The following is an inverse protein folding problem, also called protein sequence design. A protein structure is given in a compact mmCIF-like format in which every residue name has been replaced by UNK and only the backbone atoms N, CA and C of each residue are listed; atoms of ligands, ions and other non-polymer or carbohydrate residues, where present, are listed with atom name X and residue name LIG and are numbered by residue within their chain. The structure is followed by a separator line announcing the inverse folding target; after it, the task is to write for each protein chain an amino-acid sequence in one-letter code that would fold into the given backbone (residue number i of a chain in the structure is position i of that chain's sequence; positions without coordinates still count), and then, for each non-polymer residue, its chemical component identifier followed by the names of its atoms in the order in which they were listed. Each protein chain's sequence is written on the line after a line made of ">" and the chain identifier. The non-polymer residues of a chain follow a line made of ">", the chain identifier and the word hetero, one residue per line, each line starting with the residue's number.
data_IF_111134477350
#
_entry.id   IF_111134477350
#
_cell.length_a   1.000
_cell.length_b   1.000
_cell.length_c   1.000
_cell.angle_alpha   90.00
_cell.angle_beta   90.00
_cell.angle_gamma   90.00
#
_symmetry.space_group_name_H-M   'P 1'
#
loop_
_entity.id
_entity.type
_entity.pdbx_description
1 polymer ?
#
# COMPACT_ATOMS: atom_id res chain seq x y z
N UNK A 1 -34.30 -27.88 51.43
CA UNK A 1 -33.12 -27.45 51.57
C UNK A 1 -31.87 -27.45 50.39
N UNK A 2 -32.07 -26.77 49.55
CA UNK A 2 -31.65 -27.06 47.99
C UNK A 2 -30.53 -25.71 47.66
N UNK A 3 -29.36 -25.94 47.85
CA UNK A 3 -28.40 -24.62 47.84
C UNK A 3 -27.92 -24.75 46.29
N UNK A 4 -28.46 -23.87 45.49
CA UNK A 4 -27.85 -23.80 44.44
C UNK A 4 -26.25 -23.59 44.15
N UNK A 5 -25.83 -23.78 43.19
CA UNK A 5 -24.67 -23.46 42.72
C UNK A 5 -24.69 -22.43 42.09
N UNK A 6 -23.42 -20.73 42.70
CA UNK A 6 -23.64 -19.83 41.59
C UNK A 6 -23.40 -19.97 40.12
N UNK A 7 -24.00 -19.37 39.26
CA UNK A 7 -23.29 -18.50 38.33
C UNK A 7 -22.44 -18.49 37.86
N UNK A 8 -21.10 -18.81 37.06
CA UNK A 8 -20.15 -18.83 36.55
C UNK A 8 -20.81 -17.53 35.50
N UNK A 9 -20.44 -16.51 35.77
CA UNK A 9 -20.22 -15.23 35.12
C UNK A 9 -19.48 -15.51 33.62
N UNK A 10 -19.71 -15.90 32.71
CA UNK A 10 -19.06 -15.94 31.05
C UNK A 10 -18.17 -14.40 30.90
N UNK A 11 -17.27 -14.84 30.86
CA UNK A 11 -16.36 -13.32 30.77
C UNK A 11 -17.10 -12.70 29.44
N UNK A 12 -17.49 -11.46 29.17
CA UNK A 12 -18.23 -10.64 28.14
C UNK A 12 -16.99 -10.59 27.10
N UNK A 13 -17.88 -11.59 26.02
CA UNK A 13 -17.37 -11.02 24.18
C UNK A 13 -16.59 -10.37 24.42
N UNK A 14 -15.34 -10.27 24.59
CA UNK A 14 -15.16 -8.85 23.65
C UNK A 14 -16.13 -8.43 22.72
N UNK A 15 -16.17 -7.23 22.86
CA UNK A 15 -17.05 -6.55 21.66
C UNK A 15 -16.38 -6.54 20.56
N UNK A 16 -16.01 -7.25 19.64
CA UNK A 16 -15.26 -7.40 18.40
C UNK A 16 -15.37 -5.90 18.00
N UNK A 17 -14.27 -5.16 17.87
CA UNK A 17 -15.01 -3.64 16.97
C UNK A 17 -14.73 -3.84 15.41
N UNK A 18 -15.66 -3.14 15.04
CA UNK A 18 -16.06 -3.62 13.68
C UNK A 18 -15.19 -2.55 12.59
N UNK A 19 -13.95 -2.53 13.17
CA UNK A 19 -12.78 -1.50 12.39
C UNK A 19 -12.14 -2.03 11.57
N UNK A 20 -11.91 -1.22 10.30
CA UNK A 20 -11.32 -1.52 9.44
C UNK A 20 -9.52 -0.81 9.83
N UNK A 21 -8.63 -2.17 10.17
CA UNK A 21 -7.21 -2.16 9.90
C UNK A 21 -6.75 -2.78 9.26
N UNK A 22 -6.13 -2.18 8.54
CA UNK A 22 -5.37 -3.14 7.13
C UNK A 22 -3.67 -2.91 7.45
N UNK A 23 -2.63 -3.37 8.02
CA UNK A 23 -1.58 -3.13 8.31
C UNK A 23 -0.60 -4.00 7.81
N UNK A 24 0.20 -4.07 7.43
CA UNK A 24 2.10 -5.21 7.19
C UNK A 24 2.55 -4.93 8.40
N UNK A 25 2.55 -4.31 9.66
CA UNK A 25 3.34 -4.30 10.52
C UNK A 25 2.58 -5.33 11.69
N UNK A 26 2.00 -6.32 11.23
CA UNK A 26 1.41 -6.98 12.63
C UNK A 26 2.49 -7.89 12.50
N UNK A 27 3.45 -8.38 12.33
CA UNK A 27 4.85 -9.30 11.92
C UNK A 27 3.93 -10.60 11.48
N UNK A 28 2.95 -10.85 10.71
CA UNK A 28 2.25 -12.24 10.66
C UNK A 28 3.13 -12.60 9.38
N UNK A 29 3.79 -13.46 9.14
CA UNK A 29 4.08 -14.38 7.58
C UNK A 29 3.58 -13.74 6.93
N UNK A 30 4.05 -14.00 6.04
CA UNK A 30 3.45 -13.35 4.64
C UNK A 30 3.56 -14.33 3.37
N UNK A 31 2.77 -15.11 2.87
CA UNK A 31 2.51 -15.81 1.62
C UNK A 31 2.64 -15.13 0.40
N UNK A 32 3.70 -14.87 -0.86
CA UNK A 32 3.12 -14.67 -1.89
C UNK A 32 3.06 -15.44 -2.74
N UNK A 33 2.05 -15.20 -3.90
CA UNK A 33 1.72 -16.40 -4.64
C UNK A 33 2.28 -15.73 -6.43
N UNK A 34 2.90 -15.92 -7.01
CA UNK A 34 3.35 -15.24 -8.44
C UNK A 34 2.28 -16.17 -9.21
N UNK A 35 1.27 -16.23 -9.63
CA UNK A 35 0.89 -17.06 -11.13
C UNK A 35 1.87 -16.48 -12.16
N UNK A 36 1.77 -17.86 -12.78
CA UNK A 36 3.12 -17.21 -14.35
C UNK A 36 2.56 -17.84 -15.46
N UNK A 37 2.15 -17.31 -16.15
CA UNK A 37 1.96 -17.73 -17.68
C UNK A 37 3.24 -18.10 -18.66
N UNK A 38 3.84 -19.08 -18.90
CA UNK A 38 5.16 -18.93 -19.51
C UNK A 38 4.68 -19.36 -20.93
N UNK A 39 5.33 -19.02 -22.10
CA UNK A 39 5.33 -18.58 -23.14
C UNK A 39 5.81 -20.40 -23.74
N UNK A 40 4.72 -20.88 -25.02
CA UNK A 40 5.39 -21.99 -25.35
C UNK A 40 7.00 -22.09 -25.81
N UNK A 41 7.59 -23.51 -25.40
CA UNK A 41 8.84 -24.00 -26.06
C UNK A 41 10.13 -23.21 -24.61
N UNK A 42 9.39 -22.08 -23.87
CA UNK A 42 10.39 -21.28 -22.94
C UNK A 42 10.62 -21.82 -21.72
N UNK A 43 9.84 -23.13 -21.35
CA UNK A 43 9.92 -23.82 -20.40
C UNK A 43 10.99 -24.49 -19.40
N UNK A 44 12.00 -24.51 -20.52
CA UNK A 44 13.48 -25.26 -19.57
C UNK A 44 14.15 -23.79 -19.20
N UNK A 45 14.06 -22.89 -20.24
CA UNK A 45 14.57 -21.69 -20.18
C UNK A 45 14.31 -20.48 -18.88
N UNK A 46 12.60 -20.75 -18.81
CA UNK A 46 12.30 -20.26 -17.44
C UNK A 46 12.42 -21.02 -16.04
N UNK A 47 12.76 -22.82 -16.10
CA UNK A 47 13.40 -23.37 -14.92
C UNK A 47 14.47 -22.63 -14.65
N UNK A 48 15.70 -22.99 -15.52
CA UNK A 48 17.41 -22.38 -15.48
C UNK A 48 16.94 -20.92 -15.20
N UNK A 49 16.18 -19.90 -15.45
CA UNK A 49 16.35 -18.30 -14.56
C UNK A 49 15.71 -18.89 -13.39
N UNK A 50 14.59 -19.32 -13.37
CA UNK A 50 14.02 -19.48 -11.77
C UNK A 50 15.22 -20.36 -10.54
N UNK A 51 15.46 -20.91 -11.23
CA UNK A 51 16.64 -21.56 -10.54
C UNK A 51 18.33 -20.56 -9.70
N UNK A 52 18.55 -19.65 -10.88
CA UNK A 52 19.23 -18.57 -10.46
C UNK A 52 18.59 -17.36 -9.53
N UNK A 53 17.57 -17.44 -10.15
CA UNK A 53 16.21 -16.32 -8.99
C UNK A 53 16.02 -16.97 -7.78
N UNK A 54 15.96 -17.94 -7.11
CA UNK A 54 15.36 -18.31 -6.19
C UNK A 54 16.87 -18.46 -5.35
N UNK A 55 18.14 -18.61 -6.04
CA UNK A 55 19.12 -18.26 -5.12
C UNK A 55 19.54 -17.44 -4.95
N UNK A 56 19.43 -16.56 -5.56
CA UNK A 56 19.41 -14.75 -4.99
C UNK A 56 18.63 -14.53 -4.03
N UNK A 57 17.55 -14.92 -4.50
CA UNK A 57 15.87 -14.96 -3.37
C UNK A 57 16.20 -14.83 -2.23
N UNK A 58 16.49 -16.29 -1.73
CA UNK A 58 17.17 -16.47 -0.46
C UNK A 58 18.19 -15.92 0.93
N UNK A 59 19.11 -15.15 -0.44
CA UNK A 59 19.90 -14.27 0.15
C UNK A 59 19.03 -12.74 0.80
N UNK A 60 17.75 -12.65 0.37
CA UNK A 60 17.05 -11.80 0.84
C UNK A 60 16.70 -11.79 2.14
N UNK A 61 16.85 -10.66 2.72
CA UNK A 61 16.55 -10.36 4.47
C UNK A 61 14.93 -11.01 4.69
N UNK A 62 14.67 -11.40 5.37
CA UNK A 62 13.62 -12.15 5.63
C UNK A 62 12.51 -12.86 5.20
N UNK A 63 13.47 -13.74 3.58
CA UNK A 63 12.74 -14.79 2.95
C UNK A 63 12.87 -15.78 3.69
N UNK A 64 12.23 -16.97 3.84
CA UNK A 64 11.63 -18.08 4.61
C UNK A 64 12.21 -19.40 3.54
N UNK A 65 11.58 -19.17 2.26
CA UNK A 65 11.72 -20.21 0.86
C UNK A 65 10.57 -19.70 -0.21
N UNK A 66 10.60 -20.62 -1.35
CA UNK A 66 9.72 -20.83 -2.40
C UNK A 66 9.62 -21.80 -3.05
N UNK A 67 8.64 -22.13 -3.62
CA UNK A 67 8.75 -23.26 -4.45
C UNK A 67 7.81 -23.21 -5.84
N UNK A 68 8.22 -23.86 -6.62
CA UNK A 68 7.88 -23.85 -7.98
C UNK A 68 7.00 -24.95 -8.51
N UNK A 69 6.29 -24.45 -8.80
CA UNK A 69 4.63 -25.68 -8.73
C UNK A 69 4.73 -25.20 -10.53
N UNK A 70 4.21 -26.66 -11.20
CA UNK A 70 3.58 -26.43 -12.83
C UNK A 70 2.06 -26.78 -12.59
N UNK A 71 0.93 -26.29 -13.36
CA UNK A 71 -0.14 -26.89 -13.23
C UNK A 71 0.09 -28.20 -14.17
N UNK A 72 -1.01 -29.50 -13.84
CA UNK A 72 -1.46 -30.51 -14.19
C UNK A 72 -2.22 -30.06 -15.43
N UNK A 73 -2.66 -29.31 -15.24
CA UNK A 73 -3.92 -29.58 -16.45
C UNK A 73 -3.48 -28.73 -17.32
N UNK A 74 -2.99 -27.66 -17.24
CA UNK A 74 -2.40 -26.49 -17.99
C UNK A 74 -0.89 -26.20 -18.08
N UNK A 75 0.44 -27.06 -19.02
CA UNK A 75 1.59 -27.30 -18.79
C UNK A 75 2.59 -25.69 -19.12
N UNK A 76 1.55 -24.86 -19.61
CA UNK A 76 2.34 -23.36 -19.49
C UNK A 76 1.38 -22.60 -18.38
N UNK A 77 1.09 -23.34 -17.51
CA UNK A 77 0.72 -22.41 -16.14
C UNK A 77 1.24 -22.84 -15.49
N UNK A 78 2.19 -22.16 -14.55
CA UNK A 78 3.26 -21.98 -13.60
C UNK A 78 2.65 -21.35 -12.34
N UNK A 79 2.84 -21.66 -11.06
CA UNK A 79 3.04 -21.21 -9.64
C UNK A 79 4.07 -21.02 -9.23
N UNK A 80 4.91 -19.78 -8.42
CA UNK A 80 5.84 -19.93 -7.41
C UNK A 80 5.24 -19.48 -6.35
N UNK A 81 5.24 -20.09 -4.91
CA UNK A 81 4.77 -19.42 -3.61
C UNK A 81 6.43 -19.33 -2.89
N UNK A 82 5.99 -17.71 -2.30
CA UNK A 82 7.49 -17.56 -1.70
C UNK A 82 6.68 -17.27 -0.36
N UNK A 83 7.44 -17.42 0.77
CA UNK A 83 7.23 -17.05 2.26
C UNK A 83 8.14 -16.04 2.84
N UNK A 84 7.90 -15.44 3.87
CA UNK A 84 8.50 -14.05 4.31
C UNK A 84 8.36 -14.27 5.77
N UNK A 85 9.29 -13.72 6.09
CA UNK A 85 9.43 -13.31 8.02
C UNK A 85 7.61 -12.52 7.83
N UNK A 86 7.94 -11.52 7.35
CA UNK A 86 7.05 -10.65 7.53
C UNK A 86 6.80 -10.09 6.19
N UNK A 87 5.64 -9.24 6.16
CA UNK A 87 5.55 -8.11 4.83
C UNK A 87 6.79 -7.20 4.49
N UNK A 88 7.26 -6.31 5.48
CA UNK A 88 7.86 -4.87 5.02
C UNK A 88 9.78 -5.47 4.69
N UNK A 89 10.41 -6.79 4.72
CA UNK A 89 11.07 -7.11 4.31
C UNK A 89 10.85 -7.48 3.08
N UNK A 90 9.73 -7.99 2.56
CA UNK A 90 9.14 -8.24 0.96
C UNK A 90 9.29 -7.35 0.38
N UNK A 91 8.42 -5.85 1.14
CA UNK A 91 8.20 -4.66 0.61
C UNK A 91 9.30 -4.40 -0.23
N UNK A 92 10.58 -4.16 1.06
CA UNK A 92 11.61 -3.72 0.62
C UNK A 92 12.26 -3.77 -0.06
N UNK A 93 12.28 -5.40 -0.69
CA UNK A 93 13.05 -6.47 -1.64
C UNK A 93 12.20 -5.64 -3.24
N UNK A 94 10.80 -6.67 -3.36
CA UNK A 94 9.81 -6.21 -4.75
C UNK A 94 10.16 -4.70 -4.81
N UNK A 95 10.21 -4.07 -4.26
CA UNK A 95 10.47 -2.43 -4.83
C UNK A 95 11.60 -1.76 -4.92
N UNK A 96 12.63 -2.93 -4.46
CA UNK A 96 14.23 -2.16 -4.65
C UNK A 96 14.30 -2.55 -6.62
N UNK A 97 15.88 -1.42 -6.68
CA UNK A 97 16.22 -1.74 -7.98
C UNK A 97 17.13 -2.83 -8.33
N UNK A 98 17.16 -3.50 -7.26
CA UNK A 98 17.51 -4.81 -7.29
C UNK A 98 16.79 -6.11 -7.65
N UNK A 99 15.43 -5.84 -7.00
CA UNK A 99 14.50 -6.95 -7.79
C UNK A 99 14.29 -6.73 -8.55
N UNK A 100 14.61 -5.45 -9.16
CA UNK A 100 14.16 -4.78 -10.54
C UNK A 100 15.07 -5.57 -11.97
N UNK A 101 16.52 -6.02 -11.58
CA UNK A 101 17.70 -6.52 -12.01
C UNK A 101 17.23 -7.86 -11.85
N UNK A 102 17.05 -8.60 -10.79
CA UNK A 102 16.88 -9.64 -10.35
C UNK A 102 15.39 -10.45 -11.46
N UNK A 103 14.54 -9.73 -11.80
CA UNK A 103 13.62 -10.41 -12.47
C UNK A 103 13.73 -10.29 -14.08
N UNK A 104 14.31 -9.24 -14.28
CA UNK A 104 14.92 -8.90 -15.67
C UNK A 104 14.85 -10.64 -16.70
N UNK A 105 15.36 -11.01 -16.36
CA UNK A 105 15.36 -12.36 -17.56
C UNK A 105 14.23 -13.53 -17.46
N UNK A 106 13.52 -13.36 -16.63
CA UNK A 106 12.08 -14.08 -16.45
C UNK A 106 11.32 -13.71 -17.45
N UNK A 107 11.33 -12.40 -17.76
CA UNK A 107 10.45 -11.36 -18.51
C UNK A 107 10.57 -11.58 -20.39
N UNK A 108 11.53 -12.50 -20.66
CA UNK A 108 11.50 -13.40 -22.03
C UNK A 108 11.13 -14.64 -22.13
N UNK A 109 10.65 -15.20 -20.97
CA UNK A 109 9.93 -16.42 -20.65
C UNK A 109 8.53 -16.48 -20.63
N UNK A 110 7.94 -15.37 -20.23
CA UNK A 110 6.92 -15.19 -18.84
C UNK A 110 5.49 -14.25 -20.41
N UNK A 111 4.62 -14.30 -20.49
CA UNK A 111 3.45 -13.66 -21.03
C UNK A 111 2.45 -12.93 -19.83
N UNK A 112 2.30 -13.48 -18.96
CA UNK A 112 1.74 -12.57 -17.85
C UNK A 112 1.72 -13.42 -16.19
N UNK A 113 1.92 -12.35 -15.76
CA UNK A 113 2.20 -12.86 -14.01
C UNK A 113 1.00 -12.11 -13.53
N UNK A 114 0.59 -12.73 -12.24
CA UNK A 114 -0.12 -12.22 -11.31
C UNK A 114 0.31 -12.62 -10.02
N UNK A 115 1.03 -11.38 -9.41
CA UNK A 115 1.32 -11.42 -7.75
C UNK A 115 -0.17 -11.09 -6.68
N UNK A 116 -0.35 -12.40 -5.96
CA UNK A 116 -1.01 -11.91 -4.86
C UNK A 116 -0.38 -12.37 -3.43
N UNK A 117 -0.59 -11.58 -2.58
CA UNK A 117 -0.28 -11.34 -1.31
C UNK A 117 -1.17 -12.18 -0.02
N UNK A 118 -1.10 -12.77 0.80
CA UNK A 118 -1.34 -13.24 1.76
C UNK A 118 -0.81 -13.18 3.64
N UNK A 119 -1.35 -12.90 3.98
CA UNK A 119 -0.68 -13.27 5.62
C UNK A 119 -1.12 -14.76 5.84
N UNK A 120 -0.07 -15.34 6.91
CA UNK A 120 -0.91 -16.32 7.40
C UNK A 120 -1.42 -16.40 8.68
N UNK A 121 -2.95 -16.82 8.38
CA UNK A 121 -3.63 -16.88 9.31
C UNK A 121 -3.61 -17.76 10.12
N UNK A 122 -3.33 -19.05 10.17
CA UNK A 122 -3.57 -20.32 10.49
C UNK A 122 -2.90 -21.44 9.72
N UNK A 123 -1.79 -22.30 10.63
CA UNK A 123 -1.49 -23.54 9.77
C UNK A 123 -1.89 -24.66 10.32
N UNK A 124 -2.53 -25.67 9.55
CA UNK A 124 -2.14 -27.13 10.57
C UNK A 124 -2.08 -28.54 9.67
N UNK A 125 -0.93 -28.76 10.42
CA UNK A 125 -0.30 -30.38 10.35
C UNK A 125 0.74 -30.34 10.16
N UNK A 126 1.99 -29.52 10.67
CA UNK A 126 3.23 -29.22 10.23
C UNK A 126 4.12 -30.29 11.28
N UNK A 127 4.74 -30.90 10.31
CA UNK A 127 5.69 -32.13 10.72
C UNK A 127 7.01 -31.26 11.26
N UNK A 128 6.98 -31.09 12.53
CA UNK A 128 8.62 -31.30 13.20
C UNK A 128 8.34 -30.01 14.37
N UNK A 129 8.61 -30.05 15.19
CA UNK A 129 9.65 -30.02 16.62
C UNK A 129 10.53 -28.43 16.88
N UNK A 130 9.43 -27.40 16.41
CA UNK A 130 10.05 -26.07 16.80
C UNK A 130 9.20 -25.51 18.51
N UNK A 131 10.01 -25.45 19.40
CA UNK A 131 9.92 -25.16 20.71
C UNK A 131 8.48 -24.56 20.58
N UNK A 132 7.63 -24.63 21.29
CA UNK A 132 6.07 -23.70 21.31
C UNK A 132 6.59 -22.15 21.25
N UNK A 133 7.56 -21.73 22.00
CA UNK A 133 8.15 -20.12 22.37
C UNK A 133 8.37 -19.75 21.05
N UNK A 134 8.98 -20.12 19.74
CA UNK A 134 9.05 -19.35 18.88
C UNK A 134 8.19 -19.75 17.66
N UNK A 135 7.02 -20.27 17.82
CA UNK A 135 5.61 -20.45 16.83
C UNK A 135 4.79 -19.33 17.11
N UNK A 136 4.04 -19.08 18.77
CA UNK A 136 3.64 -18.43 18.74
C UNK A 136 3.47 -16.84 18.50
N UNK A 137 4.69 -16.37 18.32
CA UNK A 137 4.81 -15.01 17.63
C UNK A 137 4.57 -14.66 16.29
N UNK A 138 4.16 -15.35 15.11
CA UNK A 138 4.30 -14.97 13.66
C UNK A 138 2.75 -15.43 13.02
N UNK A 139 1.60 -15.92 13.42
CA UNK A 139 0.50 -16.06 12.63
C UNK A 139 -0.29 -14.95 13.51
N UNK A 140 -1.25 -14.31 12.12
CA UNK A 140 -2.16 -13.32 12.68
C UNK A 140 -3.52 -13.95 13.85
N UNK A 141 -3.53 -13.10 15.00
CA UNK A 141 -4.22 -13.08 16.17
C UNK A 141 -5.56 -13.44 16.01
N UNK A 142 -6.42 -13.02 15.17
CA UNK A 142 -7.60 -12.66 14.66
C UNK A 142 -8.01 -12.59 13.37
N UNK A 143 -8.71 -12.89 12.40
CA UNK A 143 -9.01 -12.32 11.35
C UNK A 143 -9.50 -10.74 11.07
N UNK A 144 -9.19 -10.23 9.83
CA UNK A 144 -8.94 -8.74 9.88
C UNK A 144 -10.15 -8.51 9.20
N UNK A 145 -10.85 -7.47 9.49
CA UNK A 145 -12.29 -7.48 8.87
C UNK A 145 -11.60 -5.93 7.91
N UNK A 146 -11.80 -6.02 6.52
CA UNK A 146 -11.56 -5.37 5.43
C UNK A 146 -12.94 -4.66 5.03
N UNK A 147 -12.95 -3.59 4.24
CA UNK A 147 -13.81 -2.37 3.60
C UNK A 147 -13.74 -3.55 2.20
N UNK A 148 -13.00 -4.33 1.24
CA UNK A 148 -13.45 -4.74 0.13
C UNK A 148 -12.42 -3.83 -0.67
N UNK A 149 -11.58 -2.52 -0.17
CA UNK A 149 -10.92 -1.58 -0.72
C UNK A 149 -9.73 -1.70 -0.95
N UNK A 150 -9.36 -1.90 -1.89
CA UNK A 150 -7.82 -1.91 -2.66
C UNK A 150 -7.18 -0.44 -2.60
N UNK A 151 -5.85 -0.32 -1.93
CA UNK A 151 -5.57 1.18 -1.91
C UNK A 151 -4.20 0.47 -2.36
N UNK A 152 -3.45 1.49 -3.59
CA UNK A 152 -2.74 1.93 -4.07
C UNK A 152 -2.23 3.21 -4.78
N UNK A 153 -0.68 3.42 -4.46
CA UNK A 153 -0.58 4.80 -4.90
C UNK A 153 0.49 4.69 -6.04
N UNK A 154 0.72 5.83 -6.89
CA UNK A 154 1.63 5.55 -7.93
C UNK A 154 2.35 7.23 -7.74
N UNK A 155 3.84 7.29 -7.74
CA UNK A 155 4.39 8.44 -7.65
C UNK A 155 5.87 8.66 -8.87
N UNK A 156 5.77 9.63 -9.40
CA UNK A 156 6.90 10.27 -10.14
C UNK A 156 7.30 11.43 -9.63
N UNK A 157 8.32 11.77 -10.47
CA UNK A 157 8.84 13.18 -10.29
C UNK A 157 9.05 13.87 -11.83
N UNK A 158 8.40 15.03 -11.95
CA UNK A 158 8.27 15.90 -12.73
C UNK A 158 10.03 17.04 -13.00
N UNK A 159 10.49 17.44 -14.11
CA UNK A 159 11.40 18.35 -14.41
C UNK A 159 11.36 19.62 -13.83
N UNK A 160 12.27 19.98 -12.94
CA UNK A 160 12.07 21.08 -11.88
C UNK A 160 11.68 22.50 -13.28
N UNK A 161 10.53 23.34 -12.82
CA UNK A 161 10.16 24.09 -13.32
C UNK A 161 8.64 24.13 -14.34
N UNK A 162 8.35 22.99 -14.60
CA UNK A 162 7.06 21.89 -15.28
C UNK A 162 5.86 21.92 -14.05
N UNK A 163 6.27 22.30 -12.61
CA UNK A 163 4.91 21.66 -12.01
C UNK A 163 3.92 22.14 -12.05
N UNK A 164 3.58 23.58 -12.07
CA UNK A 164 2.56 24.20 -12.57
C UNK A 164 1.92 23.75 -13.78
N UNK A 165 2.57 23.59 -14.96
CA UNK A 165 2.13 23.08 -16.81
C UNK A 165 1.68 21.31 -15.78
N UNK A 166 2.14 20.89 -15.22
CA UNK A 166 1.91 19.25 -15.55
C UNK A 166 0.65 19.52 -13.97
N UNK A 167 0.40 20.14 -13.33
CA UNK A 167 -0.40 20.75 -12.24
C UNK A 167 -1.66 21.14 -13.08
N UNK A 168 -1.78 21.75 -14.32
CA UNK A 168 -2.86 22.40 -15.34
C UNK A 168 -3.82 20.93 -16.10
N UNK A 169 -2.26 19.85 -16.24
CA UNK A 169 -2.57 19.10 -17.06
C UNK A 169 -3.38 17.65 -15.98
N UNK A 170 -3.13 17.71 -15.22
CA UNK A 170 -3.59 16.66 -13.79
C UNK A 170 -5.19 17.30 -13.26
N UNK A 171 -5.07 18.29 -13.05
CA UNK A 171 -6.39 19.03 -12.75
C UNK A 171 -7.38 18.94 -13.91
N UNK A 172 -7.33 19.13 -14.88
CA UNK A 172 -8.94 19.53 -16.10
C UNK A 172 -8.88 18.23 -16.95
N UNK A 173 -8.64 17.11 -16.64
CA UNK A 173 -8.80 15.34 -17.80
C UNK A 173 -10.12 15.12 -16.82
N UNK A 174 -10.88 14.64 -18.42
CA UNK A 174 -12.29 14.29 -18.29
C UNK A 174 -11.99 13.11 -17.20
N UNK A 175 -12.74 12.39 -16.29
CA UNK A 175 -12.84 10.96 -15.39
C UNK A 175 -12.89 10.05 -16.33
N UNK A 176 -12.40 9.24 -16.02
CA UNK A 176 -12.42 7.63 -17.11
C UNK A 176 -13.75 7.08 -16.49
N UNK A 177 -14.10 6.29 -17.53
CA UNK A 177 -15.49 5.67 -16.81
C UNK A 177 -14.44 4.14 -15.82
N UNK A 178 -15.03 4.44 -14.71
CA UNK A 178 -14.78 3.91 -13.59
C UNK A 178 -15.27 2.08 -13.25
N UNK A 179 -16.31 1.77 -14.24
CA UNK A 179 -16.51 0.16 -14.46
C UNK A 179 -15.63 -0.77 -15.19
N UNK A 180 -15.26 -1.04 -14.38
CA UNK A 180 -14.45 -2.76 -15.41
C UNK A 180 -14.97 -3.78 -15.96
N UNK A 181 -15.63 -4.13 -14.63
CA UNK A 181 -16.43 -6.01 -14.70
C UNK A 181 -17.67 -5.09 -13.84
N UNK A 182 -18.12 -6.12 -14.08
CA UNK A 182 -19.38 -6.79 -12.53
C UNK A 182 -18.54 -6.84 -11.40
N UNK A 183 -17.44 -7.09 -10.95
CA UNK A 183 -16.50 -7.44 -9.70
C UNK A 183 -15.43 -6.04 -9.46
N UNK A 184 -15.22 -5.65 -10.16
CA UNK A 184 -14.19 -4.23 -10.13
C UNK A 184 -14.16 -3.29 -10.85
N UNK A 185 -14.14 -2.26 -9.50
CA UNK A 185 -14.40 -0.86 -10.24
C UNK A 185 -13.43 0.04 -9.03
N UNK A 186 -13.11 1.27 -10.47
CA UNK A 186 -12.33 2.14 -9.33
C UNK A 186 -13.15 3.11 -8.59
N UNK A 187 -12.94 3.36 -7.72
CA UNK A 187 -13.79 4.04 -6.64
C UNK A 187 -13.58 5.75 -6.46
N UNK A 188 -12.53 5.59 -6.10
CA UNK A 188 -11.77 7.17 -6.24
C UNK A 188 -10.22 7.04 -6.49
N UNK A 189 -10.42 8.42 -7.12
CA UNK A 189 -8.48 8.56 -7.89
C UNK A 189 -8.65 10.04 -6.77
N UNK A 190 -7.14 10.20 -6.44
CA UNK A 190 -6.61 11.74 -6.18
C UNK A 190 -5.21 11.83 -6.36
N UNK A 191 -5.18 13.07 -6.74
CA UNK A 191 -3.60 13.22 -7.13
C UNK A 191 -2.98 14.39 -6.37
N UNK A 192 -1.92 14.50 -6.27
CA UNK A 192 -1.29 15.64 -5.16
C UNK A 192 0.23 16.08 -6.02
N UNK A 193 0.56 17.10 -5.35
CA UNK A 193 2.06 17.26 -5.61
C UNK A 193 2.33 18.28 -4.58
N UNK A 194 3.86 17.59 -4.60
CA UNK A 194 4.68 18.56 -3.57
C UNK A 194 5.87 18.75 -3.87
N UNK A 195 6.49 19.80 -3.86
CA UNK A 195 7.86 20.63 -4.87
C UNK A 195 7.39 19.45 -6.09
N UNK A 196 8.45 18.76 -6.71
CA UNK A 196 8.38 18.35 -8.16
C UNK A 196 7.85 17.03 -8.26
N UNK A 197 7.40 16.48 -7.10
CA UNK A 197 6.70 15.49 -6.68
C UNK A 197 5.32 14.85 -6.74
N UNK A 198 4.70 14.59 -7.92
CA UNK A 198 3.37 14.11 -8.32
C UNK A 198 3.25 12.43 -7.17
N UNK A 199 2.42 12.59 -6.53
CA UNK A 199 1.21 11.05 -6.07
C UNK A 199 -0.24 10.81 -6.52
N UNK A 200 -0.29 10.06 -7.14
CA UNK A 200 -1.62 8.97 -7.44
C UNK A 200 -2.17 8.45 -6.74
N UNK A 201 -3.05 8.62 -5.60
CA UNK A 201 -3.87 7.71 -5.08
C UNK A 201 -4.89 7.05 -5.81
N UNK A 202 -5.22 5.54 -6.00
CA UNK A 202 -6.32 4.87 -6.67
C UNK A 202 -6.63 3.68 -5.42
N UNK A 203 -8.62 3.90 -5.25
CA UNK A 203 -8.91 3.22 -4.56
C UNK A 203 -9.37 2.59 -5.58
N UNK A 204 -9.44 0.67 -5.41
CA UNK A 204 -10.39 -0.38 -6.43
C UNK A 204 -11.02 -0.96 -5.60
N UNK A 205 -12.10 -1.24 -6.13
CA UNK A 205 -12.83 -2.36 -5.05
C UNK A 205 -12.55 -3.87 -6.60
N UNK A 206 -12.13 -4.69 -5.73
CA UNK A 206 -11.57 -6.19 -7.21
C UNK A 206 -10.57 -6.37 -7.38
N UNK A 207 -10.20 -6.22 -8.87
CA UNK A 207 -8.64 -6.57 -8.91
C UNK A 207 -7.89 -5.47 -9.44
N UNK A 208 -7.26 -4.69 -9.05
CA UNK A 208 -6.58 -3.62 -8.92
C UNK A 208 -5.73 -3.54 -10.51
N UNK A 209 -5.57 -4.49 -10.82
CA UNK A 209 -4.01 -4.62 -11.91
C UNK A 209 -4.92 -4.23 -13.46
N UNK A 210 -6.18 -5.24 -12.98
CA UNK A 210 -7.24 -5.12 -14.17
C UNK A 210 -8.12 -3.50 -14.22
N UNK A 211 -8.35 -2.81 -13.29
CA UNK A 211 -8.49 -1.59 -12.96
C UNK A 211 -7.41 -0.74 -13.76
N UNK A 212 -5.98 -0.80 -13.60
CA UNK A 212 -4.95 -0.09 -13.84
C UNK A 212 -5.04 0.12 -15.19
N UNK A 213 -5.13 -1.57 -15.98
CA UNK A 213 -4.72 -1.42 -17.52
C UNK A 213 -6.20 -1.29 -18.48
N UNK A 214 -7.47 -1.42 -17.32
CA UNK A 214 -8.67 -0.72 -18.40
C UNK A 214 -8.49 0.86 -18.45
N UNK A 215 -8.11 1.36 -16.74
CA UNK A 215 -7.95 2.65 -17.26
C UNK A 215 -7.37 3.53 -18.29
N UNK A 216 -5.98 2.95 -17.93
CA UNK A 216 -4.44 3.18 -18.87
C UNK A 216 -4.82 2.87 -20.33
N UNK A 217 -5.94 2.45 -21.18
CA UNK A 217 -6.11 1.89 -22.64
C UNK A 217 -7.56 3.04 -22.71
N UNK A 218 -8.28 3.56 -22.02
CA UNK A 218 -8.90 4.90 -21.92
C UNK A 218 -8.51 6.25 -22.49
N UNK A 219 -9.34 7.10 -23.77
CA UNK A 219 -8.63 8.20 -24.49
C UNK A 219 -8.46 9.46 -23.75
N UNK A 220 -9.07 9.45 -22.85
CA UNK A 220 -9.14 10.74 -22.28
C UNK A 220 -7.09 10.77 -21.15
N UNK A 221 -7.14 9.06 -20.62
CA UNK A 221 -6.29 8.89 -19.89
C UNK A 221 -4.62 9.25 -20.57
N UNK A 222 -5.27 7.98 -21.65
CA UNK A 222 -3.63 8.30 -22.91
C UNK A 222 -3.59 9.76 -23.33
N UNK A 223 -4.57 10.56 -23.34
CA UNK A 223 -4.42 12.15 -24.01
C UNK A 223 -3.42 12.75 -22.49
N UNK A 224 -3.89 12.48 -21.75
CA UNK A 224 -2.76 13.22 -20.08
C UNK A 224 -1.57 12.70 -20.25
N UNK A 225 -1.26 11.40 -19.88
CA UNK A 225 -0.03 10.70 -19.91
C UNK A 225 0.85 11.16 -20.91
N UNK A 226 0.07 11.04 -22.11
CA UNK A 226 0.70 11.92 -23.36
C UNK A 226 1.30 13.34 -23.43
N UNK A 227 0.45 13.93 -22.93
CA UNK A 227 0.71 15.45 -22.64
C UNK A 227 1.82 15.63 -21.31
N UNK A 228 1.94 14.48 -20.29
CA UNK A 228 2.68 14.51 -18.98
C UNK A 228 4.47 14.33 -19.20
N UNK A 229 4.32 13.06 -20.57
CA UNK A 229 5.77 12.65 -20.78
C UNK A 229 7.07 13.62 -20.83
N UNK A 230 6.58 14.62 -21.75
CA UNK A 230 7.66 15.50 -22.01
C UNK A 230 8.24 16.21 -20.36
N UNK A 231 7.38 16.13 -19.36
CA UNK A 231 7.95 16.81 -18.33
C UNK A 231 8.42 16.25 -17.14
N UNK A 232 8.33 14.52 -17.35
CA UNK A 232 9.12 13.16 -16.55
C UNK A 232 10.72 13.73 -16.78
N UNK A 233 10.89 13.12 -15.43
CA UNK A 233 12.42 13.53 -15.23
C UNK A 233 12.98 12.31 -15.76
N UNK A 234 11.99 10.72 -15.48
CA UNK A 234 12.33 9.77 -16.12
C UNK A 234 11.33 9.44 -17.47
N UNK A 235 11.90 9.21 -18.42
CA UNK A 235 11.06 8.66 -19.84
C UNK A 235 10.45 7.21 -19.43
N UNK A 236 9.11 7.52 -19.73
CA UNK A 236 8.47 6.09 -20.07
C UNK A 236 7.71 5.83 -21.47
N UNK A 237 7.66 4.75 -21.96
CA UNK A 237 6.96 4.44 -22.97
C UNK A 237 6.09 3.38 -22.25
N UNK A 238 4.58 3.44 -22.42
CA UNK A 238 3.73 2.98 -22.16
C UNK A 238 3.16 1.96 -22.58
N UNK A 239 3.55 2.44 -24.31
CA UNK A 239 3.14 1.36 -25.39
C UNK A 239 3.67 -0.06 -25.28
N UNK A 240 4.89 0.40 -24.65
CA UNK A 240 6.03 -0.45 -25.08
C UNK A 240 6.14 -1.54 -23.39
N UNK A 241 5.72 -2.82 -23.42
CA UNK A 241 4.99 -3.52 -22.17
C UNK A 241 6.37 -3.69 -21.05
N UNK A 242 7.58 -3.78 -21.44
CA UNK A 242 8.72 -3.96 -20.88
C UNK A 242 9.04 -2.76 -20.34
N UNK A 243 8.66 -1.50 -20.91
CA UNK A 243 8.94 0.34 -20.60
C UNK A 243 8.04 0.24 -19.32
N UNK A 244 6.84 0.28 -19.45
CA UNK A 244 5.32 -0.22 -18.69
C UNK A 244 5.93 -0.44 -17.36
N UNK A 245 5.89 -1.95 -17.31
CA UNK A 245 6.12 -2.82 -16.13
C UNK A 245 7.43 -2.63 -15.60
N UNK A 246 8.28 -1.96 -15.92
CA UNK A 246 9.74 -1.31 -15.06
C UNK A 246 9.12 0.03 -14.83
N UNK A 247 8.36 0.89 -15.51
CA UNK A 247 7.58 2.36 -14.80
C UNK A 247 6.47 1.62 -13.57
N UNK A 248 5.84 1.05 -13.59
CA UNK A 248 4.87 0.82 -13.03
C UNK A 248 6.03 -0.08 -11.61
N UNK A 249 6.30 -0.88 -12.10
CA UNK A 249 7.48 -1.39 -10.52
C UNK A 249 8.18 -0.40 -9.97
N UNK A 250 8.97 0.93 -10.61
CA UNK A 250 9.40 2.31 -10.16
C UNK A 250 8.34 3.09 -9.46
N UNK A 251 7.55 3.91 -9.73
CA UNK A 251 6.61 4.21 -9.48
C UNK A 251 5.24 3.87 -8.54
N UNK A 252 5.26 1.98 -8.34
CA UNK A 252 4.46 2.02 -7.06
C UNK A 252 4.93 2.34 -6.05
N UNK A 253 3.71 2.87 -4.92
CA UNK A 253 3.65 3.25 -3.75
C UNK A 253 2.79 2.58 -2.77
N UNK A 254 3.17 1.36 -2.15
CA UNK A 254 2.05 0.41 -2.05
C UNK A 254 1.60 0.68 -0.34
N UNK A 255 0.29 0.84 -0.38
CA UNK A 255 -0.32 0.75 1.09
C UNK A 255 0.07 -0.14 1.95
N UNK A 256 1.08 0.52 3.16
CA UNK A 256 1.30 -0.14 3.98
C UNK A 256 0.61 -0.23 5.22
N UNK A 257 -0.30 0.63 5.08
CA UNK A 257 -1.26 0.87 6.40
C UNK A 257 -2.68 1.44 6.14
N UNK A 258 -3.68 0.95 6.39
CA UNK A 258 -4.87 1.68 6.19
C UNK A 258 -5.53 1.56 7.44
N UNK A 259 -6.59 2.32 8.32
CA UNK A 259 -7.45 2.75 9.42
C UNK A 259 -8.41 3.32 8.88
N UNK A 260 -9.79 3.48 9.50
CA UNK A 260 -10.72 4.07 9.23
C UNK A 260 -11.32 4.08 10.75
N UNK A 261 -12.11 4.71 11.07
CA UNK A 261 -12.81 4.67 12.36
C UNK A 261 -13.75 3.93 11.80
N UNK A 262 -14.68 4.06 13.11
CA UNK A 262 -16.00 2.68 12.90
C UNK A 262 -17.32 3.92 12.57
N UNK A 263 -17.83 3.81 10.86
CA UNK A 263 -18.56 4.43 11.09
C UNK A 263 -20.15 4.32 12.00
N UNK A 264 -20.41 5.21 12.86
CA UNK A 264 -21.63 4.67 13.54
C UNK A 264 -22.64 5.06 13.19
N UNK A 265 -23.57 3.97 12.77
CA UNK A 265 -24.74 4.06 11.91
C UNK A 265 -25.37 5.21 11.42
N UNK A 266 -25.25 4.60 9.67
CA UNK A 266 -26.09 5.20 8.88
C UNK A 266 -26.87 6.54 9.01
N UNK A 267 -26.50 7.78 8.85
CA UNK A 267 -27.28 9.16 8.95
C UNK A 267 -27.13 9.41 7.57
N UNK A 268 -28.18 9.29 5.71
CA UNK A 268 -27.92 10.15 5.12
C UNK A 268 -27.82 11.52 5.31
N UNK A 269 -27.05 11.82 5.25
CA UNK A 269 -26.12 13.59 5.15
C UNK A 269 -24.64 13.82 5.26
N UNK A 270 -24.12 12.63 5.34
CA UNK A 270 -22.67 12.70 6.38
C UNK A 270 -21.51 13.82 5.21
N UNK A 271 -20.99 14.87 6.44
CA UNK A 271 -19.92 15.41 5.63
C UNK A 271 -19.06 14.48 5.33
N UNK A 272 -18.49 14.76 4.04
CA UNK A 272 -17.01 14.28 3.60
C UNK A 272 -16.20 14.99 4.18
N UNK A 273 -15.57 14.30 4.85
CA UNK A 273 -13.96 14.69 5.05
C UNK A 273 -13.08 15.48 4.23
N UNK A 274 -12.34 16.53 4.76
CA UNK A 274 -11.64 16.88 3.75
C UNK A 274 -10.28 16.09 3.25
N UNK A 275 -9.76 15.40 2.25
CA UNK A 275 -9.06 14.87 1.87
C UNK A 275 -7.63 15.49 1.85
N UNK A 276 -6.66 15.18 2.70
CA UNK A 276 -5.17 15.90 2.70
C UNK A 276 -4.40 14.53 2.20
N UNK A 277 -3.04 14.99 1.56
CA UNK A 277 -1.91 14.35 1.55
C UNK A 277 -0.66 15.08 2.20
N UNK A 278 -0.12 14.07 2.68
CA UNK A 278 0.91 14.72 3.60
C UNK A 278 2.45 13.77 3.04
N UNK A 279 3.34 14.08 2.71
CA UNK A 279 4.33 13.87 2.23
C UNK A 279 5.79 13.81 3.13
N UNK A 280 6.73 12.55 3.68
CA UNK A 280 7.57 12.81 4.84
C UNK A 280 8.22 12.28 3.99
N UNK A 281 9.69 12.61 3.96
CA UNK A 281 10.69 12.22 3.20
C UNK A 281 11.48 11.94 4.51
N UNK A 282 11.63 10.24 4.28
CA UNK A 282 12.42 10.13 5.55
C UNK A 282 14.19 10.14 5.23
N UNK A 283 14.94 9.95 6.53
CA UNK A 283 16.33 9.69 6.15
C UNK A 283 16.24 8.76 5.60
N UNK A 284 17.94 8.92 4.69
CA UNK A 284 18.56 7.26 4.54
C UNK A 284 18.22 5.70 5.09
N UNK A 285 17.42 4.56 4.51
CA UNK A 285 16.79 3.49 5.46
C UNK A 285 16.23 3.71 6.22
N UNK A 286 15.65 4.50 6.89
CA UNK A 286 14.07 4.90 7.79
C UNK A 286 12.78 5.32 7.27
N UNK A 287 12.49 4.92 6.18
CA UNK A 287 11.41 5.16 5.78
C UNK A 287 10.46 4.00 6.00
N UNK A 288 10.51 2.89 6.06
CA UNK A 288 9.98 2.01 6.47
C UNK A 288 9.32 1.80 8.44
N UNK A 289 10.34 2.44 8.94
CA UNK A 289 10.10 3.02 10.36
C UNK A 289 9.33 4.24 10.64
N UNK A 290 10.05 5.31 10.03
CA UNK A 290 8.94 6.05 9.53
C UNK A 290 7.27 6.14 9.63
N UNK A 291 7.00 5.14 8.48
CA UNK A 291 5.13 4.54 8.06
C UNK A 291 5.17 3.79 9.05
N UNK A 292 6.11 2.72 10.07
CA UNK A 292 5.53 2.11 11.05
C UNK A 292 5.11 2.87 12.18
N UNK A 293 6.38 4.38 12.38
CA UNK A 293 5.42 4.93 13.59
C UNK A 293 4.56 5.78 13.72
N UNK A 294 3.98 6.22 12.12
CA UNK A 294 2.88 6.78 11.85
C UNK A 294 1.43 5.61 11.93
N UNK A 295 1.88 4.39 11.18
CA UNK A 295 0.98 3.60 11.61
C UNK A 295 0.30 3.21 12.73
N UNK A 296 1.19 3.42 13.88
CA UNK A 296 0.56 3.40 14.98
C UNK A 296 0.01 4.46 16.21
N UNK A 297 0.54 5.53 15.44
CA UNK A 297 -0.27 6.89 15.67
C UNK A 297 -1.70 7.07 14.97
N UNK A 298 -1.73 6.45 13.58
CA UNK A 298 -3.32 6.63 13.29
C UNK A 298 -4.06 5.16 13.69
N UNK A 299 -3.77 4.94 14.49
CA UNK A 299 -4.40 3.33 15.29
C UNK A 299 -4.71 3.91 16.10
N UNK A 300 -3.77 4.56 17.29
CA UNK A 300 -4.20 5.37 18.29
C UNK A 300 -5.27 6.76 18.21
N UNK A 301 -5.25 7.41 17.01
CA UNK A 301 -6.18 8.37 16.42
C UNK A 301 -7.33 8.01 17.01
N UNK A 302 -7.19 7.02 16.09
CA UNK A 302 -8.84 6.43 15.40
C UNK A 302 -9.17 5.48 16.90
N UNK A 303 -8.37 5.38 17.99
CA UNK A 303 -9.31 4.70 19.03
C UNK A 303 -9.77 6.06 20.56
N UNK A 304 -9.10 6.87 19.74
CA UNK A 304 -9.19 8.25 20.67
C UNK A 304 -10.79 8.99 20.28
N UNK A 305 -11.50 8.99 21.16
CA UNK A 305 -13.14 9.59 21.20
C UNK A 305 -12.71 11.10 20.53
N UNK A 306 -13.70 11.42 19.67
CA UNK A 306 -13.85 12.93 19.31
C UNK A 306 -12.38 12.77 18.54
N UNK A 307 -12.01 12.24 17.78
CA UNK A 307 -10.66 11.78 16.74
C UNK A 307 -11.10 13.10 15.87
N UNK A 308 -10.82 13.99 14.84
CA UNK A 308 -11.05 14.50 13.17
C UNK A 308 -10.28 13.48 12.50
N UNK A 309 -9.61 12.27 12.71
CA UNK A 309 -9.10 11.65 11.79
C UNK A 309 -10.53 10.40 11.12
N UNK A 310 -10.86 10.95 9.84
CA UNK A 310 -12.17 9.69 10.00
C UNK A 310 -11.17 8.51 9.35
N UNK A 311 -10.08 8.23 8.41
CA UNK A 311 -9.54 7.78 7.95
C UNK A 311 -8.03 7.86 7.47
N UNK A 312 -6.89 6.85 7.57
CA UNK A 312 -5.67 7.47 7.24
C UNK A 312 -5.15 6.05 6.69
N UNK A 313 -4.41 6.02 5.33
CA UNK A 313 -3.52 5.37 4.60
C UNK A 313 -2.49 5.74 4.46
N UNK A 314 -1.28 4.95 4.85
CA UNK A 314 -0.23 5.31 4.60
C UNK A 314 0.60 4.63 3.35
N UNK A 315 0.82 5.28 2.49
CA UNK A 315 2.26 4.53 1.24
C UNK A 315 3.31 4.14 1.49
N UNK A 316 4.44 3.56 1.00
CA UNK A 316 5.65 3.74 1.70
C UNK A 316 6.34 2.99 0.03
N UNK A 317 7.47 3.52 0.19
CA UNK A 317 8.71 3.12 -0.71
C UNK A 317 9.87 3.38 -0.85
N UNK A 318 11.20 2.74 -0.28
CA UNK A 318 12.15 3.48 0.48
C UNK A 318 12.24 4.02 1.55
N UNK A 319 12.40 5.87 1.10
CA UNK A 319 12.41 7.10 1.63
C UNK A 319 10.97 7.85 1.84
N UNK A 320 10.41 6.96 0.80
CA UNK A 320 9.87 8.03 0.72
C UNK A 320 8.05 7.72 1.11
N UNK A 321 7.59 8.33 2.26
CA UNK A 321 6.58 7.85 2.93
C UNK A 321 5.44 9.28 2.79
N UNK A 322 3.97 8.64 2.26
CA UNK A 322 2.60 9.18 2.05
C UNK A 322 1.53 9.21 3.04
N UNK A 323 1.57 9.68 3.69
CA UNK A 323 0.18 9.22 4.45
C UNK A 323 -1.00 10.44 3.77
N UNK A 324 -2.05 9.79 3.44
CA UNK A 324 -3.43 10.46 2.87
C UNK A 324 -4.27 10.14 3.99
N UNK A 325 -5.07 11.59 4.75
CA UNK A 325 -5.79 11.07 5.48
C UNK A 325 -7.60 12.02 5.07
N UNK A 326 -8.51 11.35 5.95
CA UNK A 326 -9.36 12.11 5.58
C UNK A 326 -9.94 12.75 7.00
N UNK A 327 -9.93 14.06 7.12
CA UNK A 327 -10.11 14.88 8.46
C UNK A 327 -12.05 15.69 8.60
N UNK A 328 -12.17 15.19 9.37
CA UNK A 328 -13.57 16.01 9.73
C UNK A 328 -13.05 17.89 9.85
N UNK A 329 -13.40 18.87 8.99
CA UNK A 329 -12.91 19.94 9.45
C UNK A 329 -11.13 20.48 8.90
N UNK A 330 -10.82 21.45 8.60
CA UNK A 330 -9.66 21.69 8.22
C UNK A 330 -8.47 21.40 9.28
N UNK A 331 -7.48 20.69 8.60
CA UNK A 331 -6.20 20.43 8.98
C UNK A 331 -5.28 21.16 9.86
N UNK A 332 -5.46 22.17 9.86
CA UNK A 332 -4.65 23.23 10.66
C UNK A 332 -5.51 23.81 11.65
N UNK A 333 -6.87 22.96 11.83
CA UNK A 333 -7.54 23.64 13.44
C UNK A 333 -6.75 23.02 14.60
N UNK A 334 -6.16 21.57 14.31
CA UNK A 334 -5.79 21.10 15.06
C UNK A 334 -4.40 19.95 14.64
N UNK A 335 -2.98 20.65 14.50
CA UNK A 335 -2.39 19.81 13.66
C UNK A 335 -2.06 18.58 14.46
N UNK A 336 -2.22 18.39 15.85
CA UNK A 336 -1.51 17.47 17.08
C UNK A 336 -2.76 16.04 16.46
N UNK A 337 -3.52 16.31 16.63
CA UNK A 337 -4.61 15.43 16.46
C UNK A 337 -5.00 15.21 15.26
N UNK A 338 -4.75 16.00 14.26
CA UNK A 338 -5.03 15.35 12.68
C UNK A 338 -3.70 14.73 12.26
N UNK A 339 -2.67 15.14 13.10
CA UNK A 339 -1.27 13.56 12.69
C UNK A 339 -1.85 13.04 14.05
N UNK A 340 -2.44 12.47 14.88
CA UNK A 340 -2.18 11.50 15.73
C UNK A 340 -1.09 11.73 16.76
N UNK A 341 -0.65 12.75 16.84
CA UNK A 341 0.77 13.15 18.08
C UNK A 341 0.06 13.09 19.00
N UNK A 342 -0.14 12.60 20.24
CA UNK A 342 -0.83 12.57 21.19
C UNK A 342 -0.04 13.88 22.41
N UNK A 343 1.71 13.71 21.85
CA UNK A 343 2.08 14.17 23.01
C UNK A 343 4.21 14.92 21.89
N UNK A 344 4.45 15.57 22.60
CA UNK A 344 5.88 16.43 22.69
C UNK A 344 6.89 15.21 22.20
N UNK A 345 7.05 14.30 22.96
CA UNK A 345 7.92 12.98 22.66
C UNK A 345 7.51 12.05 21.18
N UNK A 346 6.59 12.08 20.65
CA UNK A 346 5.85 11.53 19.66
C UNK A 346 6.68 12.50 18.28
N UNK A 347 6.43 13.83 18.68
CA UNK A 347 6.76 14.87 17.70
C UNK A 347 8.32 14.78 17.79
N UNK A 348 8.78 14.32 18.78
CA UNK A 348 10.38 14.82 18.66
C UNK A 348 10.46 13.42 17.97
N UNK A 349 10.53 11.84 18.37
CA UNK A 349 10.88 11.01 17.65
C UNK A 349 10.09 10.65 16.27
N UNK A 350 9.11 11.19 15.66
CA UNK A 350 8.99 11.50 14.15
C UNK A 350 10.06 12.39 13.30
N UNK A 351 10.57 13.46 13.99
CA UNK A 351 11.43 14.48 13.74
C UNK A 351 12.63 13.98 13.58
N UNK A 352 12.96 13.03 14.06
CA UNK A 352 14.66 12.14 13.89
C UNK A 352 14.62 11.27 12.74
N UNK A 353 13.31 10.82 12.37
CA UNK A 353 13.09 9.82 11.26
C UNK A 353 13.44 10.63 10.14
N UNK A 354 12.98 12.27 10.21
CA UNK A 354 12.23 13.19 9.10
C UNK A 354 13.86 13.67 8.25
N UNK A 355 13.94 13.55 6.96
CA UNK A 355 15.41 14.19 6.03
C UNK A 355 15.01 15.56 5.97
N UNK A 356 16.09 16.74 6.23
CA UNK A 356 15.94 17.82 6.69
C UNK A 356 14.87 18.89 7.84
N UNK A 357 14.24 17.73 8.18
CA UNK A 357 13.48 18.44 9.11
C UNK A 357 14.47 18.69 10.61
N UNK A 358 14.41 19.63 11.45
CA UNK A 358 15.22 20.35 12.74
C UNK A 358 14.84 19.06 13.68
N UNK A 359 15.31 18.72 14.22
CA UNK A 359 15.29 17.94 15.74
C UNK A 359 14.82 18.54 16.76
N UNK A 360 15.21 20.16 16.75
CA UNK A 360 14.36 20.73 17.60
C UNK A 360 13.46 21.69 17.21
N UNK A 361 12.48 21.48 15.73
CA UNK A 361 11.61 21.68 15.35
C UNK A 361 10.61 20.75 15.77
N UNK A 362 9.86 22.02 17.47
CA UNK A 362 8.40 21.78 17.82
C UNK A 362 7.09 22.37 17.55
N UNK A 363 7.47 23.02 16.23
CA UNK A 363 6.05 23.64 15.87
C UNK A 363 5.64 22.89 14.96
N UNK A 364 4.78 22.03 15.21
CA UNK A 364 3.66 20.84 13.87
C UNK A 364 3.09 21.68 12.89
N UNK A 365 2.92 22.66 13.36
CA UNK A 365 1.82 23.45 12.48
C UNK A 365 2.66 23.78 10.89
N UNK A 366 4.06 23.85 11.44
CA UNK A 366 5.43 24.51 10.65
C UNK A 366 5.52 22.94 10.11
N UNK A 367 5.53 21.87 10.57
CA UNK A 367 5.89 20.44 9.64
C UNK A 367 4.93 20.24 9.14
N UNK A 368 3.51 20.12 9.29
CA UNK A 368 2.52 20.02 8.31
C UNK A 368 2.26 20.69 7.38
N UNK A 369 2.99 22.12 7.20
CA UNK A 369 2.94 23.13 6.35
C UNK A 369 3.28 22.58 5.43
N UNK A 370 4.95 22.38 5.78
CA UNK A 370 5.96 21.34 5.13
C UNK A 370 5.16 20.68 3.92
N UNK A 371 4.81 19.50 5.09
CA UNK A 371 4.96 18.13 4.56
C UNK A 371 3.29 18.01 3.41
N UNK A 372 2.35 19.21 3.69
CA UNK A 372 1.22 19.16 3.21
C UNK A 372 1.35 19.15 0.98
N UNK A 373 1.09 18.01 0.57
CA UNK A 373 0.88 18.36 -0.84
C UNK A 373 -0.24 19.09 -0.87
N UNK A 374 0.11 19.74 -2.60
CA UNK A 374 -1.10 20.46 -3.17
C UNK A 374 -1.96 19.41 -3.92
N UNK A 375 -3.65 19.79 -3.43
CA UNK A 375 -4.57 18.54 -3.97
C UNK A 375 -4.46 19.11 -5.57
N UNK A 376 -4.76 18.45 -6.87
CA UNK A 376 -4.83 18.41 -7.89
C UNK A 376 -6.41 17.88 -8.65
N UNK A 377 -6.62 17.10 -7.83
CA UNK A 377 -7.80 16.58 -8.35
C UNK A 377 -8.11 15.50 -7.48
N UNK A 378 -9.16 15.24 -6.86
CA UNK A 378 -10.21 14.60 -6.05
C UNK A 378 -11.69 14.22 -6.73
N UNK A 379 -11.27 12.58 -7.00
CA UNK A 379 -12.06 12.14 -7.78
C UNK A 379 -13.34 11.18 -7.25
N UNK A 380 -14.11 10.65 -7.18
CA UNK A 380 -15.10 9.79 -7.03
C UNK A 380 -16.24 9.03 -7.53
N UNK A 381 -15.78 7.93 -7.81
CA UNK A 381 -17.02 7.38 -8.42
C UNK A 381 -18.40 7.06 -8.29
N UNK A 382 -19.63 7.81 -8.38
CA UNK A 382 -20.76 7.47 -7.84
C UNK A 382 -21.48 6.35 -7.25
N UNK A 383 -21.62 6.47 -6.17
CA UNK A 383 -22.34 5.14 -5.41
C UNK A 383 -23.44 4.65 -6.33
N UNK A 384 -23.40 3.64 -6.91
CA UNK A 384 -24.25 2.40 -7.60
C UNK A 384 -25.66 2.50 -6.64
#
# INVERSE_FOLDING_TARGET
>A
MTTTPEGVARPPARQESKRVSQSVFDGSRLRVILLVDVLDGAQQRFLEVYEELSRQVASVPGHISDQLCQSIENPSQWLITSEWESAPPFLAWVNSEEHVRMVRPLHGCVRDTRSLRFHVVREVGGRSAVPAASAQRRLQESPRVGDGVIRHALTFTVKPGSEEEVAGILAGYASPDPRVDDTTRLCRTSLFLHGNRVVRAIEVRGDLLAALRHVARQPEVRAVEAAINPHLEQHRDLDDPESARVFFTRAALPAVHHVAAERGGETEGETEGERHALYYPARTGLGMKLAELLAQQDERATETPDSPLLCSTIFQRGDIVVRLVDVHGPLEADPARALGLADAAQAEELTTLLDGADPAERDLARLIARARMRLLTDRQAPCD
#
